data_IF_069050166973
#
_entry.id   IF_069050166973
#
_cell.length_a   1.000
_cell.length_b   1.000
_cell.length_c   1.000
_cell.angle_alpha   90.00
_cell.angle_beta   90.00
_cell.angle_gamma   90.00
#
_symmetry.space_group_name_H-M   'P 1'
#
loop_
_entity.id
_entity.type
_entity.pdbx_description
1 polymer ?
#
# COMPACT_ATOMS: atom_id res chain seq x y z
N UNK A 1 -19.14 11.70 -19.21
CA UNK A 1 -17.83 11.13 -18.48
C UNK A 1 -18.59 10.47 -17.10
N UNK A 2 -18.25 9.16 -16.59
CA UNK A 2 -18.04 8.83 -15.93
C UNK A 2 -16.95 8.94 -14.75
N UNK A 3 -16.61 10.49 -14.07
CA UNK A 3 -15.68 10.18 -13.13
C UNK A 3 -15.53 9.57 -12.21
N UNK A 4 -14.46 8.40 -12.54
CA UNK A 4 -14.28 7.07 -11.41
C UNK A 4 -14.12 7.97 -10.07
N UNK A 5 -14.93 7.39 -9.07
CA UNK A 5 -13.98 7.82 -7.70
C UNK A 5 -12.89 8.08 -7.07
N UNK A 6 -12.38 7.77 -7.85
CA UNK A 6 -10.52 8.08 -7.33
C UNK A 6 -9.76 8.50 -8.68
N UNK A 7 -10.81 9.37 -9.83
CA UNK A 7 -9.88 10.78 -10.23
C UNK A 7 -9.46 11.63 -9.58
N UNK A 8 -8.37 11.46 -9.67
CA UNK A 8 -7.59 13.07 -8.96
C UNK A 8 -8.02 14.50 -9.57
N UNK A 9 -8.77 15.25 -9.16
CA UNK A 9 -10.51 16.01 -9.04
C UNK A 9 -9.49 17.66 -9.37
N UNK A 10 -8.64 18.06 -8.76
CA UNK A 10 -7.71 19.55 -8.18
C UNK A 10 -7.03 19.27 -7.31
N UNK A 11 -6.22 20.28 -6.51
CA UNK A 11 -5.46 20.36 -5.78
C UNK A 11 -6.10 20.74 -4.13
N UNK A 12 -7.10 21.49 -3.97
CA UNK A 12 -7.98 21.20 -2.74
C UNK A 12 -8.14 20.20 -2.41
N UNK A 13 -9.23 19.08 -3.16
CA UNK A 13 -9.17 17.80 -2.86
C UNK A 13 -8.53 16.85 -2.38
N UNK A 14 -7.70 17.64 -3.32
CA UNK A 14 -5.77 16.42 -2.78
C UNK A 14 -5.65 16.67 -1.10
N UNK A 15 -5.72 18.14 -0.76
CA UNK A 15 -4.84 18.14 0.63
C UNK A 15 -6.26 17.60 1.72
N UNK A 16 -7.53 17.50 1.04
CA UNK A 16 -8.04 16.91 2.04
C UNK A 16 -8.02 15.30 2.32
N UNK A 17 -8.37 14.96 1.31
CA UNK A 17 -7.76 13.48 0.64
C UNK A 17 -6.66 13.55 1.72
N UNK A 18 -5.47 14.01 2.04
CA UNK A 18 -4.23 13.81 2.65
C UNK A 18 -4.30 13.89 3.85
N UNK A 19 -4.89 15.19 4.08
CA UNK A 19 -5.36 15.42 5.35
C UNK A 19 -6.24 14.20 6.16
N UNK A 20 -7.41 13.79 5.27
CA UNK A 20 -8.32 12.66 6.18
C UNK A 20 -7.60 11.26 6.00
N UNK A 21 -6.92 11.04 4.85
CA UNK A 21 -5.92 9.86 4.95
C UNK A 21 -5.07 9.78 6.21
N UNK A 22 -4.89 10.73 6.11
CA UNK A 22 -3.06 10.75 7.43
C UNK A 22 -3.77 10.68 8.65
N UNK A 23 -4.48 11.25 8.90
CA UNK A 23 -5.47 11.09 10.09
C UNK A 23 -5.77 9.75 10.60
N UNK A 24 -6.94 9.18 9.41
CA UNK A 24 -7.47 8.10 9.30
C UNK A 24 -6.11 6.77 9.68
N UNK A 25 -4.98 6.78 9.20
CA UNK A 25 -3.83 5.89 9.12
C UNK A 25 -3.45 5.90 10.24
N UNK A 26 -3.45 7.36 11.19
CA UNK A 26 -2.81 7.67 12.59
C UNK A 26 -3.45 6.83 13.21
N UNK A 27 -4.66 6.61 13.38
CA UNK A 27 -5.46 5.74 14.25
C UNK A 27 -5.72 4.56 14.73
N UNK A 28 -4.66 3.56 13.18
CA UNK A 28 -4.16 2.13 12.76
C UNK A 28 -2.93 2.04 13.73
N UNK A 29 -2.51 1.54 14.54
CA UNK A 29 -1.36 0.84 15.33
C UNK A 29 -1.03 -0.45 14.36
N UNK A 30 -2.19 -1.48 14.47
CA UNK A 30 -2.03 -2.94 14.11
C UNK A 30 -3.46 -3.37 13.34
N UNK A 31 -3.33 -4.12 12.96
CA UNK A 31 -4.52 -5.11 12.58
C UNK A 31 -4.23 -6.37 12.43
N UNK A 32 -4.62 -7.44 13.25
CA UNK A 32 -4.70 -8.87 13.16
C UNK A 32 -5.27 -9.46 11.66
N UNK A 33 -4.37 -10.31 10.88
CA UNK A 33 -4.65 -10.80 9.66
C UNK A 33 -4.62 -12.14 9.88
N UNK A 34 -5.88 -12.93 9.94
CA UNK A 34 -5.88 -14.28 9.43
C UNK A 34 -5.42 -15.57 8.96
N UNK A 35 -4.99 -14.76 7.64
CA UNK A 35 -3.80 -15.53 6.99
C UNK A 35 -2.58 -15.84 7.31
N UNK A 36 -2.06 -14.47 8.43
CA UNK A 36 -0.80 -14.70 9.11
C UNK A 36 -0.99 -15.77 10.11
N UNK A 37 -1.81 -15.27 10.99
CA UNK A 37 -2.03 -15.56 12.60
C UNK A 37 -1.62 -14.53 13.39
N UNK A 38 -1.02 -13.36 12.83
CA UNK A 38 -0.53 -12.29 13.62
C UNK A 38 -0.92 -10.70 13.15
N UNK A 39 -0.41 -10.19 13.89
CA UNK A 39 -0.52 -8.67 13.73
C UNK A 39 -0.01 -7.71 12.94
N UNK A 40 -0.54 -7.04 11.81
CA UNK A 40 0.42 -6.28 10.62
C UNK A 40 0.69 -4.75 11.57
N UNK A 41 1.42 -4.31 11.48
CA UNK A 41 1.79 -3.33 11.76
C UNK A 41 1.22 -2.23 10.80
N UNK A 42 0.62 -0.90 11.37
CA UNK A 42 0.33 0.23 10.27
C UNK A 42 1.54 1.66 10.66
N UNK A 43 3.06 1.21 10.53
CA UNK A 43 3.51 2.13 10.83
C UNK A 43 4.23 3.57 9.79
N UNK A 44 5.12 3.98 10.25
CA UNK A 44 6.04 5.33 9.20
C UNK A 44 6.29 4.85 7.90
N UNK A 45 6.49 3.55 7.73
CA UNK A 45 7.23 3.17 6.51
C UNK A 45 6.05 3.23 5.10
N UNK A 46 5.15 2.80 5.86
CA UNK A 46 3.54 2.43 5.12
C UNK A 46 3.35 3.40 4.74
N UNK A 47 3.07 4.67 5.48
CA UNK A 47 2.36 6.37 5.18
C UNK A 47 3.13 6.53 4.29
N UNK A 48 4.89 6.75 4.43
CA UNK A 48 5.68 7.34 3.93
C UNK A 48 5.51 6.28 2.02
N UNK A 49 5.35 4.90 2.07
CA UNK A 49 5.23 4.54 0.77
C UNK A 49 4.01 5.08 -0.12
N UNK A 50 3.14 5.14 0.97
CA UNK A 50 1.49 6.15 -0.19
C UNK A 50 2.07 7.20 -0.39
N UNK A 51 3.21 8.19 -0.32
CA UNK A 51 3.19 9.31 -0.88
C UNK A 51 4.89 9.47 -1.68
N UNK A 52 5.85 8.62 -1.54
CA UNK A 52 7.16 8.12 -2.32
C UNK A 52 7.01 7.06 -2.48
N UNK A 53 8.07 6.68 -4.26
CA UNK A 53 8.33 5.74 -4.14
C UNK A 53 9.41 5.50 -3.54
N UNK A 54 10.58 6.07 -3.49
CA UNK A 54 12.32 5.66 -2.88
C UNK A 54 12.12 7.41 -2.06
N UNK A 55 13.50 7.30 -1.67
CA UNK A 55 14.09 8.21 -0.85
C UNK A 55 13.91 9.62 -1.45
N UNK A 56 14.00 10.77 -1.03
CA UNK A 56 13.76 11.72 -2.04
C UNK A 56 12.63 11.82 -3.61
N UNK A 57 11.84 10.87 -3.44
CA UNK A 57 10.93 10.60 -4.73
C UNK A 57 9.98 10.52 -4.40
N UNK A 58 8.86 11.51 -4.18
CA UNK A 58 7.72 11.95 -4.21
C UNK A 58 7.27 10.76 -5.80
N UNK A 59 5.83 10.40 -5.38
CA UNK A 59 4.85 9.98 -6.29
C UNK A 59 4.25 11.18 -6.94
N UNK A 60 4.09 11.26 -8.33
CA UNK A 60 2.54 12.26 -8.25
C UNK A 60 1.69 12.36 -7.85
N UNK A 61 0.57 13.21 -7.74
CA UNK A 61 -0.46 13.35 -6.77
C UNK A 61 -1.53 12.82 -7.18
N UNK A 62 -1.44 12.00 -8.40
CA UNK A 62 -2.73 11.16 -8.91
C UNK A 62 -2.69 10.12 -7.98
N UNK A 63 -1.54 9.53 -8.17
CA UNK A 63 -1.04 8.22 -7.89
C UNK A 63 -1.40 8.35 -6.26
N UNK A 64 -0.87 9.58 -5.74
CA UNK A 64 -0.96 9.25 -4.14
C UNK A 64 -2.41 9.58 -3.79
N UNK A 65 -3.09 10.23 -4.61
CA UNK A 65 -4.64 10.61 -4.55
C UNK A 65 -5.48 9.35 -4.53
N UNK A 66 -5.33 8.37 -5.46
CA UNK A 66 -5.46 6.82 -5.56
C UNK A 66 -5.45 5.98 -3.95
N UNK A 67 -4.14 6.10 -3.55
CA UNK A 67 -3.76 5.68 -2.60
C UNK A 67 -4.48 5.20 -1.63
N UNK A 68 -4.10 7.37 -1.61
CA UNK A 68 -5.05 7.75 0.17
C UNK A 68 -6.29 7.30 -0.06
N UNK A 69 -6.91 7.67 -1.11
CA UNK A 69 -8.09 7.30 -1.19
C UNK A 69 -8.52 5.84 -0.61
N UNK A 70 -8.34 4.98 -1.26
CA UNK A 70 -8.17 3.38 -0.88
C UNK A 70 -7.62 3.09 0.13
N UNK A 71 -7.06 3.56 1.37
CA UNK A 71 -6.33 3.60 2.38
C UNK A 71 -7.46 2.53 3.98
N UNK A 72 -8.80 3.18 3.59
CA UNK A 72 -9.59 2.96 4.09
C UNK A 72 -9.93 1.13 4.21
N UNK A 73 -9.46 0.68 3.22
CA UNK A 73 -9.83 -0.16 2.82
C UNK A 73 -8.78 -1.68 3.26
N UNK A 74 -7.78 -0.82 3.63
CA UNK A 74 -6.10 -1.96 3.69
C UNK A 74 -6.76 -2.86 5.13
N UNK A 75 -7.20 -1.83 6.02
CA UNK A 75 -7.29 -3.22 7.60
C UNK A 75 -8.82 -3.70 7.11
N UNK A 76 -9.63 -3.24 6.91
CA UNK A 76 -10.74 -4.30 6.54
C UNK A 76 -10.03 -5.57 5.70
N UNK A 77 -9.10 -5.49 4.34
CA UNK A 77 -8.67 -6.51 3.66
C UNK A 77 -7.90 -7.09 4.48
N UNK A 78 -7.11 -6.80 5.21
CA UNK A 78 -6.29 -7.96 6.43
C UNK A 78 -6.80 -8.45 7.16
N UNK A 79 -7.89 -8.15 7.87
CA UNK A 79 -9.16 -8.19 9.05
C UNK A 79 -9.74 -9.71 8.04
N UNK A 80 -9.70 -9.77 7.20
CA UNK A 80 -11.09 -10.83 5.88
C UNK A 80 -9.98 -11.70 5.60
N UNK A 81 -8.91 -11.26 5.27
CA UNK A 81 -8.02 -12.20 4.13
C UNK A 81 -7.67 -13.64 5.39
N UNK A 82 -7.95 -14.67 4.48
CA UNK A 82 -7.80 -15.61 5.20
C UNK A 82 -6.55 -16.86 4.03
N UNK A 83 -5.89 -16.09 2.77
CA UNK A 83 -5.65 -16.49 1.92
C UNK A 83 -4.86 -14.97 1.52
N UNK A 84 -3.56 -15.50 0.54
CA UNK A 84 -2.91 -14.86 -0.25
C UNK A 84 -2.89 -14.96 -1.66
N UNK A 85 -2.67 -13.76 -2.43
CA UNK A 85 -3.07 -13.94 -4.04
C UNK A 85 -1.12 -13.84 -4.83
N UNK A 86 -0.52 -13.20 -3.77
CA UNK A 86 0.61 -13.18 -4.52
C UNK A 86 1.94 -12.91 -3.43
N UNK A 87 3.22 -14.07 -3.38
CA UNK A 87 4.18 -13.57 -2.49
C UNK A 87 5.38 -13.57 -3.46
N UNK A 88 5.94 -12.50 -3.08
CA UNK A 88 7.46 -12.57 -3.98
C UNK A 88 8.81 -12.16 -3.07
N UNK A 89 9.75 -12.28 -3.16
CA UNK A 89 10.86 -12.31 -2.39
C UNK A 89 12.05 -11.70 -3.20
N UNK A 90 13.10 -11.08 -2.44
CA UNK A 90 13.76 -10.00 -3.62
C UNK A 90 15.32 -10.07 -2.44
N UNK A 91 16.32 -9.77 -2.61
CA UNK A 91 17.12 -9.25 -1.91
C UNK A 91 17.67 -8.07 -2.05
N UNK A 92 17.67 -7.10 -0.91
CA UNK A 92 17.16 -5.43 -1.01
C UNK A 92 18.43 -5.13 0.23
N UNK A 93 18.98 -4.44 -0.17
CA UNK A 93 19.59 -3.36 0.77
C UNK A 93 18.34 -2.68 1.89
N UNK A 94 18.39 -2.86 3.36
CA UNK A 94 17.71 -2.36 4.16
C UNK A 94 17.77 -1.09 5.08
N UNK A 95 17.41 -0.30 5.62
CA UNK A 95 18.14 0.73 6.59
C UNK A 95 17.88 -0.59 8.15
N UNK A 96 18.95 -1.04 8.46
CA UNK A 96 18.99 -1.25 10.25
C UNK A 96 19.80 -0.25 10.75
N UNK A 97 19.45 0.58 12.21
CA UNK A 97 20.21 0.95 13.16
C UNK A 97 20.79 -0.50 14.10
N UNK A 98 22.59 -0.37 13.89
CA UNK A 98 23.26 -0.98 14.50
C UNK A 98 24.38 0.26 15.31
N UNK A 99 24.33 -0.27 16.58
CA UNK A 99 25.33 0.48 17.55
C UNK A 99 24.93 1.99 17.25
N UNK A 100 23.85 1.92 17.17
CA UNK A 100 23.73 3.67 17.01
C UNK A 100 24.08 3.94 15.88
N UNK A 101 24.11 3.39 14.86
CA UNK A 101 24.69 3.93 13.31
C UNK A 101 23.49 3.37 12.10
N UNK A 102 23.20 4.20 11.99
CA UNK A 102 22.18 3.31 10.41
C UNK A 102 23.43 2.68 9.02
N UNK A 103 22.92 1.41 9.06
CA UNK A 103 23.86 0.93 8.47
C UNK A 103 22.81 0.25 6.84
N UNK A 104 23.00 0.70 5.96
CA UNK A 104 22.47 -0.85 4.61
C UNK A 104 23.01 -1.78 4.76
N UNK A 105 22.09 -2.88 4.87
CA UNK A 105 22.39 -4.44 5.26
C UNK A 105 21.37 -4.88 4.70
N UNK A 106 22.36 -6.16 3.44
CA UNK A 106 21.52 -7.08 2.13
C UNK A 106 20.53 -7.76 2.86
N UNK A 107 19.37 -7.81 2.76
CA UNK A 107 18.19 -8.65 3.82
C UNK A 107 17.34 -9.05 2.38
N UNK A 108 16.95 -10.27 3.14
CA UNK A 108 15.61 -10.97 1.70
C UNK A 108 14.84 -9.86 2.69
N UNK A 109 13.59 -9.94 1.61
CA UNK A 109 12.30 -8.99 1.70
C UNK A 109 11.45 -10.02 0.97
N UNK A 110 10.16 -9.98 1.82
CA UNK A 110 9.28 -10.77 1.58
C UNK A 110 7.96 -9.66 1.16
N UNK A 111 6.81 -9.64 -0.58
CA UNK A 111 5.96 -8.70 -0.73
C UNK A 111 5.01 -9.98 -0.67
N UNK A 112 3.95 -9.69 -0.23
CA UNK A 112 2.42 -10.42 -0.26
C UNK A 112 1.34 -9.49 -0.37
N UNK A 113 0.48 -9.96 -1.60
CA UNK A 113 -0.71 -9.47 -2.23
C UNK A 113 -1.94 -10.27 -1.46
N UNK A 114 -2.31 -9.28 -1.07
CA UNK A 114 -4.19 -9.44 -0.54
C UNK A 114 -5.23 -8.60 -2.05
N UNK A 115 -5.77 -9.31 -2.34
CA UNK A 115 -7.00 -8.67 -3.43
C UNK A 115 -8.04 -9.24 -2.44
N UNK A 116 -9.03 -7.70 -2.67
CA UNK A 116 -10.22 -7.76 -2.36
C UNK A 116 -11.27 -6.96 -3.18
N UNK A 117 -12.49 -7.32 -2.90
CA UNK A 117 -13.66 -6.31 -3.69
C UNK A 117 -14.59 -5.96 -2.51
N UNK A 118 -14.27 -4.50 -1.73
CA UNK A 118 -15.27 -3.86 -1.24
C UNK A 118 -15.56 -2.87 -1.67
N UNK A 119 -16.93 -2.80 -1.43
CA UNK A 119 -17.95 -1.50 -1.81
C UNK A 119 -17.94 -1.91 -3.41
N UNK A 120 -17.49 -2.42 -3.72
CA UNK A 120 -17.96 -2.45 -5.28
C UNK A 120 -16.07 -1.84 -6.23
N UNK A 121 -15.73 -1.75 -4.64
CA UNK A 121 -14.08 -1.16 -5.01
C UNK A 121 -13.01 -2.37 -4.98
N UNK A 122 -12.20 -2.95 -6.53
CA UNK A 122 -11.29 -4.13 -5.94
C UNK A 122 -9.74 -3.30 -5.65
N UNK A 123 -9.19 -3.85 -4.67
CA UNK A 123 -7.74 -3.43 -4.24
C UNK A 123 -7.01 -3.98 -3.80
N UNK A 124 -5.86 -4.10 -4.12
CA UNK A 124 -4.65 -4.65 -3.70
C UNK A 124 -4.03 -4.32 -2.69
N UNK A 125 -3.92 -4.64 -1.38
CA UNK A 125 -3.11 -4.27 -0.39
C UNK A 125 -1.75 -5.44 -0.35
N UNK A 126 -0.47 -4.80 0.16
CA UNK A 126 0.53 -5.16 -0.12
C UNK A 126 1.10 -4.69 1.35
N UNK A 127 1.14 -6.09 1.84
CA UNK A 127 2.46 -6.48 3.37
C UNK A 127 3.51 -6.57 2.96
N UNK A 128 4.55 -6.10 3.44
CA UNK A 128 6.06 -6.07 3.52
C UNK A 128 6.98 -6.45 4.69
N UNK A 129 7.51 -7.73 4.61
CA UNK A 129 8.59 -8.35 5.40
C UNK A 129 10.45 -8.19 5.30
N UNK A 130 10.93 -7.61 5.95
CA UNK A 130 12.09 -7.72 5.74
C UNK A 130 12.63 -8.80 6.82
N UNK A 131 13.71 -9.56 6.53
CA UNK A 131 14.28 -10.58 7.39
C UNK A 131 14.76 -10.60 8.63
N UNK A 132 13.94 -10.83 9.89
CA UNK A 132 14.34 -10.38 11.19
C UNK A 132 13.02 -9.44 11.65
N UNK A 133 12.34 -8.51 10.67
CA UNK A 133 11.70 -7.87 10.89
C UNK A 133 9.95 -7.90 10.61
N UNK A 134 9.51 -6.86 11.39
CA UNK A 134 7.66 -7.38 11.46
C UNK A 134 7.10 -7.24 10.48
N UNK A 135 6.08 -7.81 9.65
CA UNK A 135 5.18 -7.67 8.67
C UNK A 135 4.69 -6.19 9.29
N UNK A 136 4.47 -5.84 7.91
CA UNK A 136 3.70 -4.00 8.13
C UNK A 136 3.49 -3.84 6.97
N UNK A 137 2.06 -2.92 6.83
CA UNK A 137 1.18 -2.47 5.70
C UNK A 137 2.55 -1.90 4.47
N UNK A 138 2.43 -1.98 3.41
CA UNK A 138 3.22 -1.00 2.52
C UNK A 138 2.64 -0.38 1.55
N UNK A 139 1.74 -1.20 0.68
CA UNK A 139 1.20 0.11 -0.38
C UNK A 139 -0.29 -0.60 -0.04
N UNK A 140 -1.95 0.32 -0.84
CA UNK A 140 -2.94 0.01 -1.04
C UNK A 140 -3.02 0.28 -2.53
N UNK A 141 -3.42 -0.24 -3.52
CA UNK A 141 -3.75 -0.17 -4.79
C UNK A 141 -5.05 -0.25 -5.82
N UNK A 142 -5.60 0.63 -6.53
CA UNK A 142 -6.43 -0.39 -7.47
C UNK A 142 -6.36 -1.47 -7.88
N UNK A 143 -6.64 -2.55 -8.10
CA UNK A 143 -6.54 -3.86 -9.12
C UNK A 143 -7.28 -3.85 -10.13
N UNK A 144 -7.59 -2.91 -10.87
CA UNK A 144 -8.20 -2.54 -12.00
C UNK A 144 -7.78 -1.20 -12.08
N UNK A 145 -7.41 -1.20 -13.77
CA UNK A 145 -8.14 0.13 -14.74
C UNK A 145 -9.55 -0.03 -15.21
N UNK A 146 -9.98 0.94 -15.77
CA UNK A 146 -10.99 0.69 -16.60
C UNK A 146 -10.13 1.95 -17.90
N UNK A 147 -10.86 1.34 -18.84
CA UNK A 147 -9.52 1.85 -19.96
C UNK A 147 -10.60 2.70 -20.54
N UNK A 148 -10.19 3.72 -20.02
CA UNK A 148 -10.60 4.83 -20.78
C UNK A 148 -11.72 5.26 -22.42
N UNK A 149 -10.96 4.31 -23.08
CA UNK A 149 -11.40 4.14 -24.10
C UNK A 149 -12.49 3.18 -24.43
N UNK A 150 -12.32 2.20 -24.34
CA UNK A 150 -13.18 0.87 -23.97
C UNK A 150 -13.84 0.43 -23.11
N UNK A 151 -13.95 1.33 -22.04
CA UNK A 151 -14.41 0.97 -20.56
C UNK A 151 -14.23 -0.76 -19.85
N UNK A 152 -13.30 -1.43 -20.53
CA UNK A 152 -12.82 -2.81 -20.45
C UNK A 152 -12.16 -2.65 -19.46
N UNK A 153 -12.10 -4.02 -18.74
CA UNK A 153 -11.35 -3.98 -17.03
C UNK A 153 -10.02 -4.57 -17.94
N UNK A 154 -8.76 -3.82 -17.55
CA UNK A 154 -7.41 -3.91 -17.32
C UNK A 154 -6.60 -4.77 -16.22
N UNK A 155 -6.06 -5.59 -16.61
CA UNK A 155 -5.49 -6.32 -15.55
C UNK A 155 -3.94 -5.75 -14.66
N UNK A 156 -3.96 -4.76 -13.95
CA UNK A 156 -2.42 -4.39 -13.71
C UNK A 156 -1.56 -5.52 -13.16
N UNK A 157 -0.90 -5.71 -13.93
CA UNK A 157 0.82 -6.56 -13.10
C UNK A 157 1.90 -5.40 -13.00
N UNK A 158 1.26 -4.95 -12.05
CA UNK A 158 2.57 -3.65 -11.28
C UNK A 158 3.75 -4.70 -10.89
N UNK A 159 4.73 -3.70 -10.52
CA UNK A 159 5.88 -3.70 -9.76
C UNK A 159 5.87 -3.74 -8.44
N UNK A 160 5.86 -4.30 -7.04
CA UNK A 160 5.14 -4.69 -6.08
C UNK A 160 6.86 -3.74 -4.91
N UNK A 161 7.90 -3.48 -6.08
CA UNK A 161 8.69 -2.67 -4.83
C UNK A 161 8.22 -1.09 -4.96
N UNK A 162 7.76 -0.37 -6.36
CA UNK A 162 7.08 0.57 -6.91
C UNK A 162 6.10 1.20 -6.59
N UNK A 163 4.75 -0.19 -6.63
CA UNK A 163 3.51 0.02 -6.25
C UNK A 163 3.12 -0.10 -4.94
#
# INVERSE_FOLDING_TARGET
>A
MLMGKFNFTDEQDFEKVRTSAEAFYGTIDKVRCPYFGEDIAFNAKGLRHLKFKADQQARPHKDQYSRLKLIRYAPEVLKLSRTVQGIWSVRRFEEQKTNSRWKQVMKEVMYYEFVAVLDSVRVKVIVKQASGGEKHFWSVIPFWGIDTNTSRRILHSGDLEHD
#
